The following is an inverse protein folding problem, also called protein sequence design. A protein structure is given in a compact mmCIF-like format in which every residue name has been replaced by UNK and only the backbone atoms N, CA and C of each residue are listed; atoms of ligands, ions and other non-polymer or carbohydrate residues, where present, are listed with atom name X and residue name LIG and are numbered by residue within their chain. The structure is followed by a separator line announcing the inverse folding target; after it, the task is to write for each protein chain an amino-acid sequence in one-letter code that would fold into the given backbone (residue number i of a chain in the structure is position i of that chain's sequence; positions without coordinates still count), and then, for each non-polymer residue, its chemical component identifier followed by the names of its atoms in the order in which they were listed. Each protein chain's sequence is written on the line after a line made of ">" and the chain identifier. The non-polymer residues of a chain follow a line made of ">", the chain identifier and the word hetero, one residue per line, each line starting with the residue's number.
data_IF_636544766550
#
_entry.id   IF_636544766550
#
_cell.length_a   1.000
_cell.length_b   1.000
_cell.length_c   1.000
_cell.angle_alpha   90.00
_cell.angle_beta   90.00
_cell.angle_gamma   90.00
#
_symmetry.space_group_name_H-M   'P 1'
#
loop_
_entity.id
_entity.type
_entity.pdbx_description
1 polymer ?
#
# COMPACT_ATOMS: atom_id res chain seq x y z
N UNK A 1 7.56 9.57 14.49
CA UNK A 1 7.08 8.31 13.52
C UNK A 1 7.90 8.43 12.36
N UNK A 2 9.24 8.08 11.61
CA UNK A 2 9.74 8.44 10.21
C UNK A 2 8.80 7.77 9.37
N UNK A 3 8.43 8.00 8.44
CA UNK A 3 7.93 7.20 6.87
C UNK A 3 9.54 7.34 5.98
N UNK A 4 10.36 6.49 5.69
CA UNK A 4 10.93 6.64 4.42
C UNK A 4 10.35 7.22 3.37
N UNK A 5 11.55 6.97 2.35
CA UNK A 5 11.16 7.80 1.42
C UNK A 5 10.67 6.45 0.31
N UNK A 6 10.96 6.02 0.44
CA UNK A 6 10.38 4.47 -0.45
C UNK A 6 9.08 4.10 0.11
N UNK A 7 8.81 4.11 1.74
CA UNK A 7 7.42 3.67 2.13
C UNK A 7 6.62 5.07 1.50
N UNK A 8 6.90 6.04 1.76
CA UNK A 8 6.02 7.56 1.40
C UNK A 8 5.86 7.32 -0.29
N UNK A 9 6.55 6.24 -1.04
CA UNK A 9 6.46 6.37 -2.62
C UNK A 9 5.02 5.23 -2.10
N UNK A 10 5.52 4.29 -1.55
CA UNK A 10 4.90 3.44 -1.58
C UNK A 10 2.64 3.40 -1.49
N UNK A 11 3.09 4.76 -0.37
CA UNK A 11 1.32 5.35 0.08
C UNK A 11 0.91 6.27 -0.90
N UNK A 12 1.50 6.95 -1.62
CA UNK A 12 1.25 7.73 -2.53
C UNK A 12 1.17 6.66 -4.01
N UNK A 13 1.73 6.16 -4.17
CA UNK A 13 1.49 4.83 -5.28
C UNK A 13 -0.35 4.06 -5.09
N UNK A 14 -0.77 3.67 -3.75
CA UNK A 14 -1.56 3.10 -3.19
C UNK A 14 -2.72 4.31 -3.18
N UNK A 15 -2.18 5.49 -2.79
CA UNK A 15 -3.46 6.79 -3.18
C UNK A 15 -4.02 6.78 -3.86
N UNK A 16 -2.87 6.89 -5.04
CA UNK A 16 -2.92 7.38 -6.25
C UNK A 16 -3.91 6.62 -7.45
N UNK A 17 -3.48 5.26 -7.07
CA UNK A 17 -4.30 4.06 -7.20
C UNK A 17 -6.09 4.30 -7.18
N UNK A 18 -6.19 4.24 -5.64
CA UNK A 18 -7.38 4.38 -5.22
C UNK A 18 -7.88 5.97 -5.37
N UNK A 19 -7.57 6.63 -6.10
CA UNK A 19 -8.17 8.13 -6.59
C UNK A 19 -8.27 7.68 -7.93
N UNK A 20 -7.81 7.16 -8.45
CA UNK A 20 -7.36 6.76 -10.35
C UNK A 20 -8.76 5.82 -10.64
N UNK A 21 -8.93 4.59 -9.65
CA UNK A 21 -9.79 3.65 -9.40
C UNK A 21 -11.27 4.27 -9.36
N UNK A 22 -12.16 5.00 -10.01
CA UNK A 22 -13.82 4.89 -9.77
C UNK A 22 -14.44 3.95 -9.31
N UNK A 23 -14.10 2.72 -8.62
CA UNK A 23 -14.66 1.50 -8.31
C UNK A 23 -14.82 0.73 -6.81
N UNK A 24 -14.59 2.41 -5.89
CA UNK A 24 -15.08 1.49 -4.73
C UNK A 24 -15.01 0.57 -4.31
N UNK A 25 -13.42 0.15 -4.24
CA UNK A 25 -12.26 -0.74 -4.07
C UNK A 25 -11.07 -0.27 -3.34
N UNK A 26 -11.39 -0.04 -2.02
CA UNK A 26 -10.07 0.00 -1.59
C UNK A 26 -8.76 -1.06 -1.24
N UNK A 27 -8.67 -1.86 -1.96
CA UNK A 27 -8.37 -3.19 -2.34
C UNK A 27 -7.18 -2.93 -3.50
N UNK A 28 -5.92 -3.16 -3.26
CA UNK A 28 -5.35 -3.59 -4.28
C UNK A 28 -4.35 -5.06 -4.16
N UNK A 29 -4.56 -5.77 -5.42
CA UNK A 29 -3.78 -7.15 -5.26
C UNK A 29 -2.31 -6.81 -5.23
N UNK A 30 -1.80 -7.42 -4.62
CA UNK A 30 -0.60 -7.32 -3.89
C UNK A 30 1.01 -7.54 -4.84
N UNK A 31 0.51 -7.92 -6.08
CA UNK A 31 1.61 -8.40 -7.59
C UNK A 31 1.14 -7.26 -8.07
N UNK A 32 0.13 -6.49 -7.85
CA UNK A 32 -0.30 -4.98 -8.89
C UNK A 32 0.23 -4.04 -8.06
N UNK A 33 0.52 -3.79 -6.65
CA UNK A 33 1.02 -2.96 -6.28
C UNK A 33 2.76 -3.11 -6.38
N UNK A 34 3.20 -4.10 -6.20
CA UNK A 34 4.84 -4.82 -5.82
C UNK A 34 5.26 -4.01 -7.59
N UNK A 35 4.26 -4.37 -8.76
CA UNK A 35 4.63 -4.00 -10.11
C UNK A 35 5.04 -2.53 -10.32
N UNK A 36 3.47 -2.13 -9.49
CA UNK A 36 3.81 -0.33 -10.30
C UNK A 36 4.36 0.38 -8.75
N UNK A 37 4.92 0.14 -7.45
CA UNK A 37 6.05 0.72 -6.71
C UNK A 37 7.31 0.97 -7.17
N UNK A 38 7.48 -0.30 -8.66
CA UNK A 38 8.88 -0.38 -9.20
C UNK A 38 10.33 -0.65 -7.97
N UNK A 39 9.66 -0.84 -6.87
CA UNK A 39 10.66 -1.67 -6.04
C UNK A 39 11.08 -2.88 -6.35
N UNK A 40 12.58 -3.41 -5.79
CA UNK A 40 12.64 -5.09 -5.66
C UNK A 40 11.91 -5.58 -4.89
N UNK A 41 11.50 -7.02 -4.96
CA UNK A 41 10.59 -7.79 -4.52
C UNK A 41 10.92 -7.57 -2.74
N UNK A 42 12.18 -7.67 -2.28
CA UNK A 42 12.45 -7.40 -1.16
C UNK A 42 12.27 -6.35 -0.26
N UNK A 43 12.76 -5.47 -1.20
CA UNK A 43 12.65 -3.50 -0.75
C UNK A 43 11.10 -3.72 -0.47
N UNK A 44 10.03 -3.79 -0.93
CA UNK A 44 8.66 -3.92 -1.26
C UNK A 44 7.78 -4.80 -0.38
N UNK A 45 8.38 -5.85 0.12
CA UNK A 45 8.17 -6.37 1.24
C UNK A 45 8.44 -5.84 2.48
N UNK A 46 10.08 -5.20 2.91
CA UNK A 46 9.97 -4.63 3.87
C UNK A 46 9.71 -3.76 4.18
N UNK A 47 9.22 -2.58 2.80
CA UNK A 47 8.84 -0.99 3.69
C UNK A 47 6.43 -1.53 3.59
N UNK A 48 6.36 -2.75 2.92
CA UNK A 48 4.60 -2.70 3.06
C UNK A 48 4.54 -3.76 4.59
N UNK A 49 6.21 -4.46 5.27
CA UNK A 49 5.27 -4.72 6.44
C UNK A 49 5.43 -3.48 7.52
N UNK A 50 6.53 -2.73 7.40
CA UNK A 50 6.74 -1.44 8.00
C UNK A 50 5.28 -0.65 8.27
N UNK A 51 4.91 -0.74 6.86
CA UNK A 51 3.68 0.34 7.02
C UNK A 51 2.09 -0.69 7.24
N UNK A 52 2.41 -2.15 7.66
CA UNK A 52 1.00 -2.72 8.73
C UNK A 52 1.78 -2.67 9.76
N UNK A 53 2.73 -3.05 10.33
CA UNK A 53 3.32 -2.62 11.58
C UNK A 53 2.62 -1.15 12.05
N UNK A 54 2.62 -0.33 11.51
CA UNK A 54 2.56 1.11 11.95
C UNK A 54 1.05 1.17 11.41
N UNK A 55 0.52 0.14 10.96
CA UNK A 55 -1.30 0.06 10.81
C UNK A 55 -1.60 1.48 9.68
N UNK A 56 -0.70 1.62 8.46
CA UNK A 56 -1.12 2.84 7.16
C UNK A 56 -2.19 1.54 6.30
N UNK A 57 -1.46 0.96 6.26
CA UNK A 57 -1.96 -0.42 5.40
C UNK A 57 -2.73 -1.64 6.23
N UNK A 58 -3.37 -2.95 5.82
CA UNK A 58 -3.19 -4.06 6.04
C UNK A 58 -3.47 -5.16 4.61
N UNK A 59 -2.87 -6.36 5.14
CA UNK A 59 -3.65 -7.37 4.39
C UNK A 59 -4.18 -8.31 4.23
N UNK A 60 -5.53 -8.68 3.36
CA UNK A 60 -6.51 -9.10 3.72
C UNK A 60 -5.89 -10.77 2.69
N UNK A 61 -5.65 -12.16 3.43
CA UNK A 61 -5.21 -13.07 2.61
C UNK A 61 -6.29 -13.79 2.39
N UNK A 62 -6.51 -14.20 0.77
CA UNK A 62 -7.42 -14.73 0.68
C UNK A 62 -7.62 -16.70 0.10
N UNK A 63 -6.77 -17.21 1.43
CA UNK A 63 -6.30 -18.47 1.94
C UNK A 63 -5.85 -19.06 0.93
N UNK A 64 -4.94 -18.96 -0.52
CA UNK A 64 -4.66 -19.76 -1.46
C UNK A 64 -2.79 -19.55 -1.69
N UNK A 65 -3.07 -18.15 -1.45
CA UNK A 65 -0.86 -17.73 -1.59
C UNK A 65 -0.95 -16.24 -0.97
N UNK A 66 0.10 -15.98 -0.47
CA UNK A 66 0.48 -14.46 -0.13
C UNK A 66 0.24 -13.66 -1.57
N UNK A 67 0.45 -14.11 -2.92
CA UNK A 67 0.17 -13.83 -3.86
C UNK A 67 -0.61 -13.35 -4.38
N UNK A 68 -1.68 -13.94 -3.67
CA UNK A 68 -2.80 -13.55 -3.92
C UNK A 68 -4.01 -13.00 -3.02
N UNK A 69 -3.10 -12.32 -1.77
CA UNK A 69 -3.38 -11.74 -1.31
C UNK A 69 -3.64 -10.22 -1.65
N UNK A 70 -4.58 -9.37 -0.93
CA UNK A 70 -5.25 -7.80 -1.14
C UNK A 70 -4.49 -7.08 -0.07
N UNK A 71 -3.82 -5.92 -0.72
CA UNK A 71 -3.37 -4.65 0.45
C UNK A 71 -4.46 -3.86 0.20
N UNK A 72 -4.85 -3.50 1.63
CA UNK A 72 -5.76 -2.17 1.90
C UNK A 72 -5.54 -0.75 2.51
N UNK A 73 -5.43 0.09 2.01
CA UNK A 73 -5.09 1.13 2.42
C UNK A 73 -5.57 1.95 3.71
N UNK A 74 -5.73 1.85 5.00
CA UNK A 74 -6.87 2.68 5.89
C UNK A 74 -7.18 3.84 5.61
N UNK A 75 -7.69 4.11 6.92
CA UNK A 75 -8.09 5.53 6.86
C UNK A 75 -7.10 6.71 7.61
N UNK A 76 -5.87 5.42 7.96
CA UNK A 76 -4.61 6.49 8.77
C UNK A 76 -3.78 6.34 7.73
N UNK A 77 -3.92 5.65 6.62
CA UNK A 77 -3.04 5.32 5.57
C UNK A 77 -3.52 6.56 4.66
N UNK A 78 -4.46 6.81 4.59
CA UNK A 78 -5.63 7.78 3.44
C UNK A 78 -5.15 9.69 4.14
N UNK A 79 -5.46 9.17 5.29
CA UNK A 79 -5.51 11.03 6.18
C UNK A 79 -4.14 11.22 6.22
N UNK A 80 -2.91 10.48 6.28
CA UNK A 80 -1.30 10.68 6.69
C UNK A 80 -1.04 10.98 5.10
N UNK A 81 -1.65 10.20 3.87
CA UNK A 81 -1.54 10.73 2.58
C UNK A 81 -2.37 12.12 2.16
N UNK A 82 -2.89 12.51 2.27
CA UNK A 82 -3.78 13.61 2.32
C UNK A 82 -3.38 15.20 2.76
N UNK A 83 -2.59 14.87 4.29
CA UNK A 83 -1.99 15.36 5.28
C UNK A 83 -0.39 16.59 4.27
N UNK A 84 0.32 14.82 3.49
CA UNK A 84 1.28 15.15 3.52
C UNK A 84 1.66 15.19 1.65
N UNK A 85 0.90 14.83 1.13
CA UNK A 85 0.91 15.08 -0.48
C UNK A 85 0.45 16.22 -1.15
N UNK A 86 -0.30 17.27 -0.73
CA UNK A 86 -0.82 18.43 -0.82
C UNK A 86 0.31 19.59 -0.74
#
# INVERSE_FOLDING_TARGET
>A
MIISMEEKKLLECMYDLQQKHQLGKDVFEYQDLQNSSGLEEQEFELDLHKLIENGFVYILNNGKSVLSAYVILTKKGETWCQENLT
#
